data_IF_534267771707
#
_entry.id   IF_534267771707
#
_cell.length_a   1.000
_cell.length_b   1.000
_cell.length_c   1.000
_cell.angle_alpha   90.00
_cell.angle_beta   90.00
_cell.angle_gamma   90.00
#
_symmetry.space_group_name_H-M   'P 1'
#
loop_
_entity.id
_entity.type
_entity.pdbx_description
1 polymer ?
#
# COMPACT_ATOMS: atom_id res chain seq x y z
N UNK A 1 -55.60 40.11 19.55
CA UNK A 1 -55.59 40.06 18.15
C UNK A 1 -54.04 40.26 17.50
N UNK A 2 -53.55 40.14 17.51
CA UNK A 2 -53.11 39.55 15.92
C UNK A 2 -51.40 39.06 15.66
N UNK A 3 -51.58 37.15 14.87
CA UNK A 3 -50.71 37.09 15.18
C UNK A 3 -49.94 37.99 13.95
N UNK A 4 -48.56 37.84 13.88
CA UNK A 4 -47.38 37.57 12.84
C UNK A 4 -46.90 36.16 12.99
N UNK A 5 -46.33 35.27 12.33
CA UNK A 5 -46.20 34.11 11.90
C UNK A 5 -44.89 34.65 10.93
N UNK A 6 -43.60 34.65 11.34
CA UNK A 6 -42.07 34.02 10.44
C UNK A 6 -40.83 33.57 11.11
N UNK A 7 -40.72 31.66 11.07
CA UNK A 7 -40.33 31.37 10.05
C UNK A 7 -38.74 31.93 9.45
N UNK A 8 -37.42 31.10 10.32
CA UNK A 8 -36.81 30.55 9.59
C UNK A 8 -36.01 30.08 10.59
N UNK A 9 -36.25 28.82 11.45
CA UNK A 9 -35.18 28.08 11.86
C UNK A 9 -34.79 27.09 10.69
N UNK A 10 -33.72 27.59 10.05
CA UNK A 10 -32.94 26.83 9.42
C UNK A 10 -32.35 25.26 10.06
N UNK A 11 -33.27 24.48 9.83
CA UNK A 11 -33.35 23.08 10.05
C UNK A 11 -32.61 21.96 9.38
N UNK A 12 -30.81 22.90 9.18
CA UNK A 12 -30.05 21.67 9.14
C UNK A 12 -29.72 20.63 9.38
N UNK A 13 -30.81 19.77 9.39
CA UNK A 13 -30.60 18.39 9.26
C UNK A 13 -29.83 17.57 7.93
N UNK A 14 -28.67 17.74 8.19
CA UNK A 14 -27.93 17.07 7.25
C UNK A 14 -27.95 15.46 7.03
N UNK A 15 -28.14 14.59 6.58
CA UNK A 15 -28.89 13.65 5.97
C UNK A 15 -27.65 12.53 6.49
N UNK A 16 -26.93 12.18 7.48
CA UNK A 16 -26.50 11.25 8.13
C UNK A 16 -26.72 10.64 8.65
N UNK A 17 -27.47 9.88 7.90
CA UNK A 17 -28.89 8.73 7.93
C UNK A 17 -28.16 7.79 6.28
N UNK A 18 -26.66 6.76 6.28
CA UNK A 18 -26.90 5.57 5.68
C UNK A 18 -25.90 4.96 6.25
N UNK A 19 -26.12 3.70 7.61
CA UNK A 19 -25.69 2.70 7.92
C UNK A 19 -24.82 2.72 9.16
N UNK A 20 -25.54 2.64 10.29
CA UNK A 20 -24.96 2.21 11.56
C UNK A 20 -25.42 0.62 11.26
N UNK A 21 -24.41 0.07 11.09
CA UNK A 21 -24.03 -1.32 11.02
C UNK A 21 -24.55 -1.44 12.81
N UNK A 22 -25.06 -2.34 13.27
CA UNK A 22 -25.14 -2.33 14.87
C UNK A 22 -23.56 -3.25 14.96
N UNK A 23 -23.14 -2.43 16.29
CA UNK A 23 -21.31 -3.04 16.29
C UNK A 23 -21.51 -4.89 16.66
N UNK A 24 -22.66 -5.13 16.85
CA UNK A 24 -23.01 -6.95 16.76
C UNK A 24 -22.65 -7.42 15.95
N UNK A 25 -23.02 -6.69 14.59
CA UNK A 25 -23.08 -7.37 13.22
C UNK A 25 -21.71 -7.61 12.48
N UNK A 26 -21.02 -6.35 13.15
CA UNK A 26 -19.73 -6.80 12.47
C UNK A 26 -18.21 -7.42 13.59
N UNK A 27 -19.07 -7.45 14.65
CA UNK A 27 -17.93 -8.23 15.67
C UNK A 27 -17.87 -9.91 14.99
N UNK A 28 -19.51 -10.27 14.52
CA UNK A 28 -19.78 -11.70 13.85
C UNK A 28 -19.26 -11.68 12.34
N UNK A 29 -19.17 -10.69 12.05
CA UNK A 29 -18.22 -10.85 10.88
C UNK A 29 -16.80 -11.12 11.05
N UNK A 30 -16.07 -9.94 12.44
CA UNK A 30 -14.88 -10.56 12.68
C UNK A 30 -14.22 -11.85 12.81
N UNK A 31 -15.08 -12.46 13.61
CA UNK A 31 -15.00 -13.84 13.91
C UNK A 31 -15.32 -15.30 12.92
N UNK A 32 -16.48 -14.61 11.84
CA UNK A 32 -16.76 -15.50 10.73
C UNK A 32 -14.90 -15.63 10.21
N UNK A 33 -14.55 -13.87 9.82
CA UNK A 33 -12.91 -13.78 8.98
C UNK A 33 -11.67 -14.36 10.10
N UNK A 34 -11.94 -14.81 11.80
CA UNK A 34 -10.82 -15.58 11.82
C UNK A 34 -11.19 -16.79 12.42
N UNK A 35 -12.64 -17.62 12.01
CA UNK A 35 -12.41 -18.87 12.08
C UNK A 35 -12.07 -19.35 10.10
N UNK A 36 -12.23 -18.66 9.62
CA UNK A 36 -12.21 -18.76 8.13
C UNK A 36 -10.16 -18.69 7.98
N UNK A 37 -9.50 -18.30 8.55
CA UNK A 37 -8.37 -17.57 8.38
C UNK A 37 -7.10 -18.57 10.07
N UNK A 38 -7.98 -19.30 10.54
CA UNK A 38 -6.96 -19.92 11.79
C UNK A 38 -6.34 -20.73 11.86
N UNK A 39 -6.39 -21.96 11.01
CA UNK A 39 -5.54 -22.43 10.13
C UNK A 39 -4.14 -22.06 9.83
N UNK A 40 -4.12 -20.84 9.23
CA UNK A 40 -3.36 -19.84 8.73
C UNK A 40 -2.71 -19.20 9.59
N UNK A 41 -3.13 -18.81 11.16
CA UNK A 41 -2.76 -18.33 12.01
C UNK A 41 -1.98 -18.90 12.89
N UNK A 42 -2.40 -19.91 13.28
CA UNK A 42 -2.10 -21.33 14.08
C UNK A 42 -0.99 -21.87 13.57
N UNK A 43 -0.87 -22.01 12.69
CA UNK A 43 0.15 -22.22 11.66
C UNK A 43 1.88 -21.73 12.17
N UNK A 44 2.79 -22.17 12.36
CA UNK A 44 3.96 -21.84 13.26
C UNK A 44 4.69 -20.69 11.11
N UNK A 45 5.02 -20.06 12.01
CA UNK A 45 5.83 -19.36 10.46
C UNK A 45 6.74 -19.43 10.23
N UNK A 46 7.31 -19.34 8.97
CA UNK A 46 8.61 -20.38 8.40
C UNK A 46 10.05 -18.80 8.13
N UNK A 47 10.75 -18.98 8.25
CA UNK A 47 11.64 -18.03 8.56
C UNK A 47 11.82 -17.85 6.78
N UNK A 48 12.26 -16.37 6.55
CA UNK A 48 12.39 -16.00 5.09
C UNK A 48 11.45 -16.02 3.68
N UNK A 49 10.07 -16.26 4.71
CA UNK A 49 8.99 -16.38 3.37
C UNK A 49 8.29 -14.94 3.91
N UNK A 50 7.10 -14.46 2.92
CA UNK A 50 6.37 -13.79 2.07
C UNK A 50 4.85 -13.87 3.33
N UNK A 51 4.78 -12.75 3.73
CA UNK A 51 3.76 -12.39 4.51
C UNK A 51 2.97 -11.24 4.46
N UNK A 52 1.60 -11.37 4.23
CA UNK A 52 0.67 -10.06 3.83
C UNK A 52 -0.13 -9.98 5.69
N UNK A 53 0.30 -8.53 5.87
CA UNK A 53 0.02 -8.11 7.00
C UNK A 53 -0.15 -6.98 8.05
N UNK A 54 0.18 -6.65 8.72
CA UNK A 54 0.72 -5.53 9.63
C UNK A 54 1.59 -5.83 10.52
N UNK A 55 2.31 -4.47 10.66
CA UNK A 55 3.64 -4.58 11.47
C UNK A 55 3.99 -3.28 12.40
N UNK A 56 4.66 -3.44 13.46
CA UNK A 56 5.12 -1.86 14.39
C UNK A 56 6.53 -1.87 14.22
N UNK A 57 6.87 -0.53 14.19
CA UNK A 57 8.62 -0.43 14.53
C UNK A 57 8.29 -0.51 16.00
N UNK A 58 9.81 -1.00 16.53
CA UNK A 58 9.85 -1.31 17.55
C UNK A 58 11.38 0.01 17.86
N UNK A 59 10.93 1.12 18.71
CA UNK A 59 11.69 1.84 18.89
C UNK A 59 12.50 1.60 19.63
N UNK A 60 12.72 0.41 20.67
CA UNK A 60 13.90 -0.11 21.65
C UNK A 60 15.24 -0.66 20.51
N UNK A 61 14.71 -1.19 19.69
CA UNK A 61 15.33 -2.28 18.52
C UNK A 61 15.84 -1.73 16.94
N UNK A 62 15.18 -0.81 16.46
CA UNK A 62 14.91 -0.65 15.32
C UNK A 62 14.92 -1.13 14.09
N UNK A 63 13.96 -2.18 14.42
CA UNK A 63 13.42 -3.44 13.52
C UNK A 63 12.17 -3.28 13.12
N UNK A 64 10.97 -4.03 12.48
CA UNK A 64 9.62 -3.98 12.37
C UNK A 64 9.42 -5.25 12.57
N UNK A 65 8.29 -5.34 13.51
CA UNK A 65 7.95 -6.80 14.35
C UNK A 65 6.71 -6.88 13.46
N UNK A 66 6.59 -8.00 13.13
CA UNK A 66 5.23 -8.73 12.66
C UNK A 66 4.14 -8.84 13.72
N UNK A 67 3.03 -8.23 13.32
CA UNK A 67 2.24 -8.15 14.48
C UNK A 67 0.86 -8.70 14.34
N UNK A 68 0.19 -9.26 13.09
CA UNK A 68 -0.33 -9.70 12.26
C UNK A 68 -0.44 -10.08 11.36
N UNK A 69 -0.58 -11.72 10.67
CA UNK A 69 -0.98 -11.82 9.41
C UNK A 69 -1.86 -12.50 8.54
N UNK A 70 -2.70 -12.33 7.51
CA UNK A 70 -3.81 -13.40 7.09
C UNK A 70 -3.29 -13.95 5.62
N UNK A 71 -3.95 -14.98 5.31
CA UNK A 71 -3.91 -16.26 4.41
C UNK A 71 -4.15 -15.14 3.05
N UNK A 72 -3.06 -15.29 1.98
CA UNK A 72 -3.53 -14.96 0.44
C UNK A 72 -5.49 -14.95 0.07
N UNK A 73 -6.02 -16.17 0.54
CA UNK A 73 -7.20 -16.63 0.41
C UNK A 73 -8.06 -15.54 0.48
N UNK A 74 -7.86 -15.20 2.24
CA UNK A 74 -8.87 -13.93 2.91
C UNK A 74 -8.41 -12.64 2.25
N UNK A 75 -7.60 -12.45 1.81
CA UNK A 75 -6.90 -11.26 1.69
C UNK A 75 -8.01 -11.14 0.17
N UNK A 76 -7.45 -11.79 -0.51
CA UNK A 76 -8.06 -11.44 -1.83
C UNK A 76 -9.77 -11.80 -1.86
N UNK A 77 -10.59 -12.12 -0.87
CA UNK A 77 -11.86 -12.05 -0.70
C UNK A 77 -12.62 -11.28 0.28
N UNK A 78 -11.64 -10.28 1.27
CA UNK A 78 -12.27 -9.43 2.13
C UNK A 78 -12.36 -8.02 2.16
N UNK A 79 -13.21 -7.16 1.61
CA UNK A 79 -12.97 -5.85 1.87
C UNK A 79 -11.57 -5.10 2.68
N UNK A 80 -10.88 -4.10 1.96
CA UNK A 80 -9.77 -3.87 2.60
C UNK A 80 -9.85 -3.30 4.00
N UNK A 81 -10.71 -2.41 3.96
CA UNK A 81 -11.14 -1.85 5.62
C UNK A 81 -11.61 -2.74 6.75
N UNK A 82 -12.45 -3.69 6.11
CA UNK A 82 -12.55 -4.66 7.27
C UNK A 82 -11.58 -5.79 7.33
N UNK A 83 -10.81 -6.11 6.95
CA UNK A 83 -9.34 -6.57 6.91
C UNK A 83 -8.49 -6.33 8.04
N UNK A 84 -8.49 -4.44 7.39
CA UNK A 84 -7.85 -3.83 8.95
C UNK A 84 -8.32 -3.92 9.67
N UNK A 85 -9.35 -3.43 10.27
CA UNK A 85 -9.95 -4.19 11.08
C UNK A 85 -10.12 -5.32 12.07
N UNK A 86 -10.09 -6.28 11.26
CA UNK A 86 -9.89 -8.12 11.56
C UNK A 86 -8.54 -7.82 12.11
N UNK A 87 -7.47 -7.94 11.00
CA UNK A 87 -5.91 -7.86 11.37
C UNK A 87 -5.82 -7.05 13.18
N UNK A 88 -6.66 -5.72 13.26
CA UNK A 88 -6.19 -4.80 14.25
C UNK A 88 -7.09 -5.65 15.70
N UNK A 89 -7.97 -6.02 15.27
CA UNK A 89 -8.77 -6.85 16.71
C UNK A 89 -8.06 -7.76 16.63
N UNK A 90 -7.34 -8.93 16.27
CA UNK A 90 -6.92 -9.73 16.46
C UNK A 90 -5.91 -9.66 16.72
N UNK A 91 -5.19 -8.46 16.98
CA UNK A 91 -3.34 -8.46 17.26
C UNK A 91 -3.34 -8.11 18.53
N UNK A 92 -2.77 -8.72 19.21
CA UNK A 92 -1.69 -8.36 20.40
C UNK A 92 -1.48 -6.79 21.10
N UNK A 93 -1.10 -6.45 19.58
CA UNK A 93 -0.08 -4.53 19.61
C UNK A 93 -1.83 -3.73 18.84
N UNK A 94 -1.72 -2.57 19.98
CA UNK A 94 -2.45 -1.24 19.74
C UNK A 94 -2.10 -1.03 18.68
N UNK A 95 -2.54 -0.34 17.63
CA UNK A 95 -1.63 0.72 16.33
C UNK A 95 -2.69 1.47 16.10
N UNK A 96 -2.79 2.46 16.07
CA UNK A 96 -3.14 4.03 15.83
C UNK A 96 -3.93 4.36 14.03
N UNK A 97 -2.61 3.33 13.47
CA UNK A 97 -2.50 3.75 11.62
C UNK A 97 -2.16 2.89 10.99
N UNK A 98 -2.87 1.40 11.57
CA UNK A 98 -2.94 -0.03 10.72
C UNK A 98 -2.55 0.09 8.99
N UNK A 99 -1.69 -0.74 8.63
CA UNK A 99 -1.52 -0.64 7.28
C UNK A 99 -0.82 -1.87 6.71
N UNK A 100 -1.85 -2.27 5.91
CA UNK A 100 -1.45 -3.83 5.24
C UNK A 100 -0.42 -3.75 4.46
N UNK A 101 0.51 -4.33 4.68
CA UNK A 101 1.99 -4.39 3.76
C UNK A 101 2.37 -5.39 3.33
N UNK A 102 2.85 -5.91 2.50
CA UNK A 102 3.75 -7.38 2.29
C UNK A 102 4.90 -6.79 2.57
N UNK A 103 5.39 -8.30 3.48
CA UNK A 103 6.39 -8.10 4.55
C UNK A 103 6.96 -9.29 4.44
N UNK A 104 8.57 -9.57 4.55
CA UNK A 104 9.34 -10.81 4.95
C UNK A 104 10.32 -11.05 5.63
N UNK A 105 9.45 -12.19 6.30
CA UNK A 105 9.95 -12.95 7.87
C UNK A 105 11.00 -13.07 7.69
N UNK A 106 11.61 -12.68 9.01
CA UNK A 106 13.22 -13.22 9.98
C UNK A 106 12.61 -13.15 10.93
N UNK A 107 12.84 -14.62 11.14
CA UNK A 107 13.23 -15.17 12.77
C UNK A 107 14.51 -14.58 13.60
N UNK A 108 14.26 -14.03 14.62
CA UNK A 108 15.82 -13.94 15.81
C UNK A 108 15.93 -15.23 16.68
N UNK A 109 17.18 -15.05 16.93
CA UNK A 109 17.51 -16.33 17.81
C UNK A 109 16.84 -16.75 18.93
N UNK A 110 16.08 -15.51 19.52
CA UNK A 110 15.66 -15.82 20.78
C UNK A 110 13.81 -15.97 20.33
N UNK A 111 13.42 -16.43 18.88
CA UNK A 111 12.44 -16.77 18.46
C UNK A 111 11.39 -15.14 18.36
N UNK A 112 11.83 -14.11 18.03
CA UNK A 112 11.34 -12.84 17.82
C UNK A 112 10.88 -12.83 16.28
N UNK A 113 9.61 -12.24 15.55
CA UNK A 113 9.87 -12.19 14.37
C UNK A 113 9.86 -10.86 13.93
N UNK A 114 10.54 -10.83 12.75
CA UNK A 114 11.24 -9.69 12.59
C UNK A 114 11.10 -9.27 10.72
N UNK A 115 10.20 -8.13 10.46
CA UNK A 115 9.47 -7.93 9.40
C UNK A 115 10.43 -7.23 8.11
N UNK A 116 11.29 -7.11 6.80
CA UNK A 116 11.43 -6.46 6.16
C UNK A 116 10.05 -5.89 5.53
N UNK A 117 9.76 -4.57 5.74
CA UNK A 117 8.52 -4.01 4.85
C UNK A 117 9.09 -4.04 3.15
N UNK A 118 8.12 -4.93 2.12
CA UNK A 118 8.39 -5.39 0.70
C UNK A 118 7.79 -4.08 -0.40
N UNK A 119 6.43 -3.56 0.61
CA UNK A 119 5.22 -2.67 -0.28
C UNK A 119 6.10 -1.22 -0.53
N UNK A 120 7.00 -0.92 0.37
CA UNK A 120 7.57 0.39 0.29
C UNK A 120 8.14 0.46 -0.96
N UNK A 121 9.02 -0.52 -1.94
CA UNK A 121 9.99 -0.88 -2.72
C UNK A 121 8.93 -0.76 -3.86
N UNK A 122 8.05 -1.70 -3.78
CA UNK A 122 6.87 -1.85 -4.99
C UNK A 122 5.99 -0.67 -5.05
N UNK A 123 5.94 0.25 -4.45
CA UNK A 123 5.17 1.61 -4.29
C UNK A 123 5.97 2.30 -5.25
N UNK A 124 7.46 2.01 -5.38
CA UNK A 124 8.48 3.33 -5.72
C UNK A 124 8.49 2.45 -7.09
N UNK A 125 8.70 1.42 -7.20
CA UNK A 125 8.76 0.75 -8.71
C UNK A 125 7.64 0.96 -9.64
N UNK A 126 6.21 0.93 -9.05
CA UNK A 126 4.99 1.12 -9.43
C UNK A 126 4.85 2.56 -9.72
N UNK A 127 5.34 3.74 -8.69
CA UNK A 127 5.32 5.10 -9.25
C UNK A 127 5.96 5.09 -10.24
N UNK A 128 7.32 4.57 -10.40
CA UNK A 128 7.86 4.74 -11.70
C UNK A 128 7.06 4.71 -13.31
N UNK A 129 7.34 3.61 -13.11
CA UNK A 129 6.27 2.79 -14.27
C UNK A 129 4.89 3.40 -14.79
N UNK A 130 4.23 4.02 -13.75
CA UNK A 130 3.09 4.95 -14.03
C UNK A 130 3.86 5.98 -14.54
N UNK A 131 4.84 6.76 -14.25
CA UNK A 131 5.50 8.25 -14.84
C UNK A 131 5.72 7.96 -16.18
N UNK A 132 6.21 6.33 -16.39
CA UNK A 132 7.02 6.29 -18.12
C UNK A 132 5.87 6.14 -19.00
N UNK A 133 4.82 5.45 -18.13
CA UNK A 133 3.91 4.71 -19.17
C UNK A 133 2.84 6.14 -19.30
N UNK A 134 2.91 7.02 -18.47
CA UNK A 134 2.32 8.56 -18.69
C UNK A 134 2.67 9.42 -19.86
N UNK A 135 4.30 9.40 -19.77
CA UNK A 135 4.89 10.00 -20.66
C UNK A 135 5.15 9.24 -22.32
N UNK A 136 4.76 8.03 -22.07
CA UNK A 136 4.79 7.20 -23.28
C UNK A 136 3.19 7.62 -23.89
N UNK A 137 2.45 7.47 -23.22
CA UNK A 137 0.82 8.02 -23.65
C UNK A 137 0.77 9.08 -23.93
N UNK A 138 1.47 10.15 -23.48
CA UNK A 138 1.33 11.45 -24.22
C UNK A 138 2.59 11.67 -25.58
N UNK A 139 3.77 10.67 -25.88
CA UNK A 139 4.29 10.45 -27.24
C UNK A 139 2.87 10.05 -28.32
N UNK A 140 2.64 8.71 -27.72
CA UNK A 140 1.86 8.07 -28.68
C UNK A 140 1.01 9.28 -29.19
N UNK A 141 0.30 10.01 -28.25
CA UNK A 141 -0.64 11.31 -28.48
C UNK A 141 -0.03 12.22 -29.94
N UNK A 142 1.02 12.62 -29.25
CA UNK A 142 2.05 13.38 -30.23
C UNK A 142 2.42 12.83 -31.52
N UNK A 143 2.46 11.60 -31.62
CA UNK A 143 3.09 10.83 -32.63
C UNK A 143 2.17 10.75 -33.49
N UNK A 144 0.75 10.54 -33.15
CA UNK A 144 -0.85 10.03 -33.69
C UNK A 144 -1.13 12.00 -34.29
N UNK A 145 -0.39 12.99 -34.39
CA UNK A 145 -0.87 14.14 -34.71
C UNK A 145 -1.07 14.26 -36.86
N UNK A 146 -1.62 14.87 -37.46
CA UNK A 146 -1.01 15.15 -38.73
C UNK A 146 0.13 15.25 -39.22
N UNK A 147 0.28 16.23 -38.29
CA UNK A 147 1.68 17.04 -38.49
C UNK A 147 3.03 15.74 -38.41
N UNK A 148 2.85 15.63 -37.39
CA UNK A 148 3.93 14.47 -36.64
C UNK A 148 3.96 12.97 -38.22
N UNK A 149 2.92 12.68 -38.38
CA UNK A 149 2.52 11.75 -39.46
C UNK A 149 3.12 12.04 -40.65
N UNK A 150 2.49 13.22 -41.31
CA UNK A 150 3.26 14.32 -42.58
C UNK A 150 4.81 14.21 -42.21
N UNK A 151 5.34 14.89 -41.52
CA UNK A 151 6.65 14.55 -41.28
C UNK A 151 7.37 13.10 -40.97
N UNK A 152 6.80 12.21 -40.51
CA UNK A 152 7.76 11.11 -40.87
C UNK A 152 7.59 10.25 -42.11
N UNK A 153 6.10 10.70 -43.04
CA UNK A 153 6.28 10.21 -44.28
C UNK A 153 7.62 10.89 -45.13
N UNK A 154 7.71 11.91 -45.09
CA UNK A 154 8.97 12.72 -45.54
C UNK A 154 10.26 12.33 -45.29
N UNK A 155 10.51 12.00 -43.53
CA UNK A 155 11.95 11.69 -43.44
C UNK A 155 12.13 10.41 -43.11
N UNK A 156 11.05 9.61 -42.74
CA UNK A 156 10.82 8.08 -42.46
C UNK A 156 10.96 8.20 -41.13
N UNK A 157 11.15 9.33 -40.11
CA UNK A 157 11.35 10.04 -38.74
C UNK A 157 10.21 10.50 -38.10
N UNK A 158 10.28 10.79 -36.78
CA UNK A 158 9.42 11.48 -36.06
C UNK A 158 10.30 12.96 -35.76
N UNK A 159 9.28 14.15 -35.49
CA UNK A 159 9.91 14.99 -35.21
C UNK A 159 10.51 15.20 -33.78
N UNK A 160 12.00 15.94 -33.60
CA UNK A 160 12.73 16.22 -33.08
C UNK A 160 11.91 16.05 -31.47
N UNK A 161 12.56 15.76 -30.65
CA UNK A 161 11.87 14.81 -29.02
C UNK A 161 10.81 13.63 -29.27
N UNK A 162 10.36 13.45 -30.39
CA UNK A 162 9.54 12.03 -30.88
C UNK A 162 10.09 10.84 -30.81
N UNK A 163 11.19 10.77 -31.27
CA UNK A 163 12.26 9.42 -31.81
C UNK A 163 12.07 8.72 -30.72
N UNK A 164 12.76 8.86 -29.60
CA UNK A 164 13.24 8.11 -28.42
C UNK A 164 11.66 7.75 -27.26
N UNK A 165 11.72 6.65 -27.67
CA UNK A 165 11.02 6.23 -26.29
C UNK A 165 11.26 5.96 -25.13
N UNK A 166 10.72 6.39 -23.36
CA UNK A 166 11.31 6.37 -22.43
C UNK A 166 10.92 4.82 -21.78
N UNK A 167 12.60 4.02 -21.84
CA UNK A 167 12.65 2.51 -21.57
C UNK A 167 12.35 1.98 -20.43
N UNK A 168 12.39 0.97 -20.19
CA UNK A 168 12.31 0.21 -18.14
C UNK A 168 13.57 0.28 -17.77
N UNK A 169 14.77 0.48 -18.49
CA UNK A 169 16.54 0.10 -17.90
C UNK A 169 16.44 0.91 -17.09
N UNK A 170 17.67 0.58 -16.14
CA UNK A 170 18.60 1.89 -15.76
C UNK A 170 17.93 2.91 -14.76
N UNK A 171 16.42 2.57 -14.87
CA UNK A 171 15.10 3.91 -14.07
C UNK A 171 15.20 3.98 -12.40
N UNK A 172 15.89 2.83 -11.84
CA UNK A 172 15.77 2.65 -10.31
C UNK A 172 17.45 3.57 -10.32
N UNK A 173 18.27 3.41 -11.56
CA UNK A 173 19.25 3.79 -10.62
C UNK A 173 19.93 5.13 -9.98
N UNK A 174 18.72 5.96 -9.89
CA UNK A 174 18.93 7.30 -9.34
C UNK A 174 18.47 6.52 -7.70
N UNK A 175 18.09 5.75 -7.21
CA UNK A 175 18.18 5.49 -5.67
C UNK A 175 19.14 4.53 -5.28
N UNK A 176 20.26 3.97 -5.89
CA UNK A 176 21.22 3.45 -6.11
C UNK A 176 22.26 4.59 -5.44
N UNK A 177 22.47 5.40 -5.40
CA UNK A 177 23.49 6.35 -5.17
C UNK A 177 23.48 6.54 -3.66
N UNK A 178 22.64 6.30 -2.58
CA UNK A 178 22.27 6.20 -1.39
C UNK A 178 21.96 5.36 -0.63
N UNK A 179 22.31 4.02 -1.33
CA UNK A 179 22.21 3.09 -0.25
C UNK A 179 23.37 2.13 0.12
N UNK A 180 22.74 3.02 1.83
CA UNK A 180 23.56 2.30 2.67
C UNK A 180 23.11 0.93 3.55
N UNK A 181 22.25 0.23 2.64
CA UNK A 181 22.51 -1.48 3.54
C UNK A 181 23.24 -2.15 3.20
N UNK A 182 23.64 -2.58 3.72
CA UNK A 182 24.93 -4.19 4.01
C UNK A 182 24.26 -5.19 3.28
N UNK A 183 24.59 -6.01 3.30
CA UNK A 183 24.14 -7.39 2.55
C UNK A 183 23.13 -8.24 2.96
N UNK A 184 22.52 -7.70 4.76
CA UNK A 184 22.15 -8.00 5.35
C UNK A 184 20.64 -7.47 5.71
N UNK A 185 20.58 -6.26 5.15
CA UNK A 185 19.05 -6.15 5.37
C UNK A 185 19.11 -5.13 6.73
N UNK A 186 20.48 -4.92 7.74
CA UNK A 186 20.27 -4.02 8.87
C UNK A 186 20.88 -2.68 8.47
N UNK A 187 20.27 -1.84 9.34
CA UNK A 187 20.91 -0.32 8.94
C UNK A 187 22.59 -0.61 9.77
N UNK A 188 23.41 -0.64 8.98
CA UNK A 188 24.62 0.11 9.27
C UNK A 188 24.05 1.24 10.29
N UNK A 189 24.48 1.07 11.83
CA UNK A 189 24.21 1.86 13.05
C UNK A 189 25.39 3.37 12.84
N UNK A 190 25.37 4.20 11.76
CA UNK A 190 25.90 5.25 11.17
C UNK A 190 26.37 6.23 12.97
N UNK A 191 27.40 5.51 13.80
CA UNK A 191 27.82 6.23 14.91
C UNK A 191 28.65 7.38 14.23
N UNK A 192 28.18 8.80 14.28
CA UNK A 192 28.83 10.06 14.17
C UNK A 192 28.67 10.60 15.57
N UNK A 193 30.09 11.04 16.27
CA UNK A 193 30.17 11.86 17.09
C UNK A 193 30.27 13.08 16.58
#
# INVERSE_FOLDING_TARGET
>A
MDEYINSDSDNYIDTFSDSISSYDDIDEELDDLYENDSDFIEREKTNHNYYIGICKRSRAYDYYLLVNAVSPKLFYKTPYDLLVRYLQEYSVIYMSDPRIEIMKLYILADGTYTVSVKTHWIRLIQRRWKKILAARKQLYKLRGTIRSLYYFELHGRYPDGLNTLPTLEGMMGSYSKNSTFDKFGQQSVIQWW
#
